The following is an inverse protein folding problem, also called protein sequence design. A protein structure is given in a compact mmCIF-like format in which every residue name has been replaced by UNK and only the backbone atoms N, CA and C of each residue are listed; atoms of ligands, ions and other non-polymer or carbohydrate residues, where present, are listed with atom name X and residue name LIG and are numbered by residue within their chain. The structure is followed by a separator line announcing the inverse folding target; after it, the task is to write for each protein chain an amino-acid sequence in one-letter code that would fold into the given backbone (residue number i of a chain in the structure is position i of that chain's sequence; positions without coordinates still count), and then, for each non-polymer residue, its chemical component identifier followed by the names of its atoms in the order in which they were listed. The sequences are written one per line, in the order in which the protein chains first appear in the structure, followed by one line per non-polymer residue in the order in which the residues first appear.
data_IF_471265374207
#
_entry.id   IF_471265374207
#
_cell.length_a   1.000
_cell.length_b   1.000
_cell.length_c   1.000
_cell.angle_alpha   90.00
_cell.angle_beta   90.00
_cell.angle_gamma   90.00
#
_symmetry.space_group_name_H-M   'P 1'
#
loop_
_entity.id
_entity.type
_entity.pdbx_description
1 polymer ?
#
# COMPACT_ATOMS: atom_id res chain seq x y z
N UNK A 1 -11.30 -16.69 -47.11
CA UNK A 1 -11.84 -17.05 -45.45
C UNK A 1 -10.38 -17.13 -44.89
N UNK A 2 -9.84 -16.28 -44.50
CA UNK A 2 -8.43 -16.48 -44.22
C UNK A 2 -8.51 -17.25 -43.02
N UNK A 3 -7.23 -18.18 -42.93
CA UNK A 3 -6.51 -19.26 -41.59
C UNK A 3 -6.94 -18.29 -40.28
N UNK A 4 -6.97 -17.67 -40.26
CA UNK A 4 -7.40 -16.53 -39.45
C UNK A 4 -8.41 -16.57 -37.87
N UNK A 5 -9.49 -17.39 -38.78
CA UNK A 5 -10.96 -17.34 -38.26
C UNK A 5 -11.58 -18.84 -37.75
N UNK A 6 -10.86 -19.46 -37.33
CA UNK A 6 -10.89 -21.06 -36.88
C UNK A 6 -10.09 -21.14 -35.44
N UNK A 7 -9.65 -20.22 -34.56
CA UNK A 7 -9.05 -20.89 -33.58
C UNK A 7 -10.22 -22.34 -33.05
N UNK A 8 -9.13 -23.27 -32.98
CA UNK A 8 -9.60 -24.86 -32.70
C UNK A 8 -10.68 -24.23 -31.21
N UNK A 9 -12.15 -25.28 -31.92
CA UNK A 9 -12.71 -25.05 -30.35
C UNK A 9 -12.03 -25.59 -28.70
N UNK A 10 -10.95 -26.62 -29.08
CA UNK A 10 -10.20 -26.77 -28.22
C UNK A 10 -9.26 -25.37 -27.73
N UNK A 11 -8.61 -24.61 -28.80
CA UNK A 11 -7.83 -23.40 -27.91
C UNK A 11 -8.67 -22.25 -27.26
N UNK A 12 -10.12 -22.29 -27.48
CA UNK A 12 -10.76 -21.38 -26.64
C UNK A 12 -11.04 -21.91 -25.49
N UNK A 13 -11.20 -23.17 -25.02
CA UNK A 13 -10.95 -23.61 -24.41
C UNK A 13 -10.44 -24.11 -23.66
N UNK A 14 -9.49 -24.39 -24.20
CA UNK A 14 -7.85 -24.13 -23.23
C UNK A 14 -7.51 -22.62 -22.80
N UNK A 15 -7.80 -21.74 -23.71
CA UNK A 15 -7.44 -20.21 -23.04
C UNK A 15 -8.88 -20.11 -22.06
N UNK A 16 -10.01 -20.58 -22.28
CA UNK A 16 -11.26 -20.09 -20.69
C UNK A 16 -10.94 -21.05 -19.73
N UNK A 17 -10.03 -21.82 -19.53
CA UNK A 17 -9.83 -22.61 -18.58
C UNK A 17 -8.40 -22.09 -17.72
N UNK A 18 -7.31 -21.47 -18.93
CA UNK A 18 -6.48 -20.89 -18.00
C UNK A 18 -6.83 -19.62 -17.33
N UNK A 19 -7.37 -19.08 -17.85
CA UNK A 19 -8.16 -17.69 -17.51
C UNK A 19 -8.58 -17.89 -16.18
N UNK A 20 -9.93 -18.93 -16.20
CA UNK A 20 -10.43 -19.39 -14.29
C UNK A 20 -9.60 -19.53 -13.93
N UNK A 21 -8.23 -20.36 -14.24
CA UNK A 21 -7.23 -20.75 -13.05
C UNK A 21 -6.39 -20.02 -12.65
N UNK A 22 -6.03 -18.85 -13.59
CA UNK A 22 -5.40 -17.48 -13.16
C UNK A 22 -6.23 -16.70 -12.45
N UNK A 23 -7.28 -16.42 -12.66
CA UNK A 23 -8.42 -15.86 -11.54
C UNK A 23 -8.37 -16.08 -10.36
N UNK A 24 -8.65 -17.82 -10.26
CA UNK A 24 -9.05 -18.48 -8.68
C UNK A 24 -7.46 -18.48 -8.15
N UNK A 25 -6.08 -18.30 -8.75
CA UNK A 25 -5.03 -17.63 -8.14
C UNK A 25 -4.82 -16.17 -7.88
N UNK A 26 -5.06 -15.65 -8.65
CA UNK A 26 -5.35 -14.04 -8.40
C UNK A 26 -6.46 -13.80 -6.64
N UNK A 27 -7.29 -14.19 -6.95
CA UNK A 27 -7.59 -14.43 -5.75
C UNK A 27 -7.49 -15.06 -4.14
N UNK A 28 -6.91 -16.25 -4.52
CA UNK A 28 -6.74 -16.98 -2.68
C UNK A 28 -4.84 -15.99 -2.87
N UNK A 29 -4.54 -15.75 -3.93
CA UNK A 29 -3.44 -14.24 -3.47
C UNK A 29 -3.42 -13.11 -2.87
N UNK A 30 -4.39 -12.43 -3.74
CA UNK A 30 -5.19 -11.77 -2.31
C UNK A 30 -5.52 -11.84 -1.05
N UNK A 31 -5.93 -13.13 -0.62
CA UNK A 31 -6.48 -13.69 0.60
C UNK A 31 -5.57 -13.60 0.94
N UNK A 32 -3.96 -14.64 0.54
CA UNK A 32 -2.95 -14.35 1.47
C UNK A 32 -2.26 -13.05 1.95
N UNK A 33 -2.25 -11.72 1.02
CA UNK A 33 -1.77 -10.62 1.49
C UNK A 33 -2.22 -9.88 2.23
N UNK A 34 -3.71 -10.08 2.39
CA UNK A 34 -4.58 -9.34 3.28
C UNK A 34 -4.01 -9.55 5.02
N UNK A 35 -3.35 -11.10 4.95
CA UNK A 35 -2.99 -11.27 6.51
C UNK A 35 -1.84 -10.48 6.58
N UNK A 36 -0.94 -9.51 5.82
CA UNK A 36 0.31 -8.51 6.21
C UNK A 36 -0.19 -7.71 7.24
N UNK A 37 -1.88 -7.38 7.31
CA UNK A 37 -2.34 -6.78 9.01
C UNK A 37 -1.58 -7.35 10.16
N UNK A 38 -0.89 -8.30 10.29
CA UNK A 38 -0.72 -9.28 11.31
C UNK A 38 0.87 -8.83 11.32
N UNK A 39 1.13 -7.98 10.66
CA UNK A 39 2.46 -7.44 10.91
C UNK A 39 2.69 -5.83 11.36
N UNK A 40 1.56 -5.18 11.66
CA UNK A 40 0.89 -4.22 12.34
C UNK A 40 1.89 -4.54 14.27
N UNK A 41 0.89 -6.02 14.67
CA UNK A 41 1.34 -6.22 16.13
C UNK A 41 2.69 -6.59 15.80
N UNK A 42 3.47 -7.01 15.21
CA UNK A 42 4.88 -7.28 15.31
C UNK A 42 5.66 -6.11 15.98
N UNK A 43 5.38 -5.04 15.23
CA UNK A 43 5.44 -3.58 15.06
C UNK A 43 5.31 -3.21 16.62
N UNK A 44 4.50 -3.32 17.45
CA UNK A 44 3.85 -2.75 18.35
C UNK A 44 4.91 -3.82 19.28
N UNK A 45 5.04 -5.44 19.24
CA UNK A 45 6.15 -6.07 20.16
C UNK A 45 7.57 -5.53 20.16
N UNK A 46 7.90 -4.96 18.41
CA UNK A 46 9.15 -4.66 18.91
C UNK A 46 9.50 -3.10 19.51
N UNK A 47 8.44 -2.06 19.41
CA UNK A 47 8.09 -0.67 19.93
C UNK A 47 8.79 -1.09 21.68
N UNK A 48 7.63 -2.21 22.67
CA UNK A 48 8.14 -2.82 23.70
C UNK A 48 8.88 -3.33 23.78
N UNK A 49 9.73 -4.10 23.46
CA UNK A 49 10.63 -4.74 23.24
C UNK A 49 11.79 -3.62 23.47
N UNK A 50 11.76 -2.46 22.44
CA UNK A 50 13.17 -1.50 22.39
C UNK A 50 13.05 -0.76 23.63
N UNK A 51 11.91 0.08 23.99
CA UNK A 51 11.76 0.67 25.10
C UNK A 51 12.51 0.09 26.91
N UNK A 52 11.53 -1.64 26.27
CA UNK A 52 12.22 -2.06 27.79
C UNK A 52 13.80 -2.42 27.84
N UNK A 53 14.77 -2.36 26.61
CA UNK A 53 15.94 -1.95 26.29
C UNK A 53 16.66 -0.57 26.92
N UNK A 54 15.73 -0.13 26.81
CA UNK A 54 16.28 1.51 27.24
C UNK A 54 16.12 1.50 28.56
N UNK A 55 15.16 1.10 29.65
CA UNK A 55 15.00 1.36 31.34
C UNK A 55 16.12 0.63 31.76
N UNK A 56 16.53 -0.81 30.85
CA UNK A 56 18.00 -1.68 31.44
C UNK A 56 18.99 -0.87 30.97
N UNK A 57 19.13 0.25 30.57
CA UNK A 57 20.65 1.37 30.15
C UNK A 57 21.23 0.14 28.84
N UNK A 58 20.33 -0.48 28.17
CA UNK A 58 21.49 -1.50 26.87
C UNK A 58 21.36 -0.72 25.81
N UNK A 59 20.47 0.65 25.60
CA UNK A 59 20.39 1.47 24.98
C UNK A 59 20.47 2.73 24.95
N UNK A 60 20.18 3.31 24.73
CA UNK A 60 20.13 4.73 24.65
C UNK A 60 18.76 5.43 23.99
N UNK A 61 18.24 5.88 24.63
CA UNK A 61 16.93 6.80 24.34
C UNK A 61 17.01 7.32 22.70
N UNK A 62 17.80 7.82 22.64
CA UNK A 62 17.89 8.43 20.68
C UNK A 62 18.30 6.90 19.79
N UNK A 63 19.02 6.23 20.24
CA UNK A 63 18.85 5.02 19.74
C UNK A 63 17.99 4.14 19.20
N UNK A 64 16.91 4.25 20.88
CA UNK A 64 15.96 3.31 20.12
C UNK A 64 14.59 4.15 19.51
N UNK A 65 14.50 5.13 19.89
CA UNK A 65 13.96 6.21 19.09
C UNK A 65 14.10 5.94 17.23
N UNK A 66 15.23 6.23 17.02
CA UNK A 66 15.57 5.81 15.66
C UNK A 66 15.53 4.30 15.37
N UNK A 67 15.63 3.53 15.46
CA UNK A 67 15.27 2.21 15.14
C UNK A 67 13.62 1.91 15.38
N UNK A 68 12.90 2.54 16.25
CA UNK A 68 11.36 2.68 16.12
C UNK A 68 11.07 3.39 15.11
N UNK A 69 11.34 4.43 14.67
CA UNK A 69 11.41 5.02 13.39
C UNK A 69 11.63 4.21 11.80
N UNK A 70 12.17 3.60 12.44
CA UNK A 70 13.03 2.93 11.30
C UNK A 70 11.87 1.68 10.94
N UNK A 71 11.78 1.05 11.74
CA UNK A 71 10.79 -0.37 11.87
C UNK A 71 9.20 0.30 11.39
N UNK A 72 8.77 1.25 11.58
CA UNK A 72 7.63 2.14 11.08
C UNK A 72 7.71 2.48 9.81
N UNK A 73 8.82 3.06 9.37
CA UNK A 73 9.25 3.08 7.68
C UNK A 73 9.28 1.61 7.46
N UNK A 74 9.51 0.35 7.66
CA UNK A 74 9.55 -0.74 6.94
C UNK A 74 8.61 -0.91 7.05
N UNK A 75 7.66 -0.99 7.87
CA UNK A 75 5.74 -1.09 8.29
C UNK A 75 5.10 -0.13 7.16
N UNK A 76 5.20 0.64 7.02
CA UNK A 76 4.63 1.60 5.68
C UNK A 76 5.07 1.28 4.39
N UNK A 77 6.18 0.79 4.03
CA UNK A 77 6.97 0.13 3.10
C UNK A 77 6.09 -0.94 2.43
N UNK A 78 5.73 -2.28 3.32
CA UNK A 78 5.35 -2.91 3.27
C UNK A 78 3.53 -2.90 2.70
N UNK A 79 3.16 -1.67 3.88
CA UNK A 79 1.61 -1.37 3.57
C UNK A 79 1.46 -0.76 1.94
N UNK A 80 2.82 0.10 1.83
CA UNK A 80 2.64 0.38 0.19
C UNK A 80 3.17 -0.33 -0.92
N UNK A 81 3.73 -1.53 -0.65
CA UNK A 81 3.63 -2.65 -1.72
C UNK A 81 2.74 -3.81 -1.41
N UNK A 82 2.02 -4.25 -0.63
CA UNK A 82 0.77 -4.85 -0.22
C UNK A 82 -0.41 -4.08 -0.89
N UNK A 83 -0.54 -2.88 -1.03
CA UNK A 83 -1.74 -1.82 -1.44
C UNK A 83 -1.14 -1.86 -2.77
N UNK A 84 -0.20 -1.52 -3.77
CA UNK A 84 -0.30 -1.26 -4.90
C UNK A 84 -0.15 -3.01 -5.70
N UNK A 85 0.17 -3.68 -4.39
CA UNK A 85 0.33 -5.72 -5.23
C UNK A 85 -1.20 -5.89 -5.51
N UNK A 86 -2.22 -5.11 -4.56
CA UNK A 86 -3.39 -5.30 -4.61
C UNK A 86 -4.00 -4.87 -5.74
N UNK A 87 -4.20 -3.43 -5.87
CA UNK A 87 -4.40 -2.96 -7.18
C UNK A 87 -4.14 -3.17 -8.16
N UNK A 88 -2.69 -3.84 -8.40
CA UNK A 88 -2.58 -4.79 -9.81
C UNK A 88 -3.36 -6.00 -9.82
N UNK A 89 -3.49 -6.49 -9.13
CA UNK A 89 -4.06 -7.98 -9.05
C UNK A 89 -5.66 -7.97 -9.43
N UNK A 90 -6.31 -6.56 -8.87
CA UNK A 90 -7.56 -6.12 -9.41
C UNK A 90 -7.95 -5.79 -10.23
N UNK A 91 -6.91 -5.13 -11.18
CA UNK A 91 -6.62 -4.71 -12.75
C UNK A 91 -6.66 -6.07 -13.45
N UNK A 92 -5.68 -6.87 -13.29
CA UNK A 92 -5.38 -8.17 -14.05
C UNK A 92 -6.69 -8.62 -14.16
N UNK A 93 -7.74 -9.34 -12.93
CA UNK A 93 -9.16 -9.55 -12.90
C UNK A 93 -10.48 -9.24 -13.23
N UNK A 94 -10.31 -7.25 -13.18
CA UNK A 94 -10.91 -7.01 -13.74
C UNK A 94 -10.89 -7.42 -15.95
N UNK A 95 -9.44 -7.33 -15.98
CA UNK A 95 -9.60 -7.69 -17.64
C UNK A 95 -9.89 -8.93 -18.02
N UNK A 96 -9.68 -9.72 -16.93
CA UNK A 96 -10.50 -11.33 -17.31
C UNK A 96 -11.58 -11.34 -17.41
N UNK A 97 -12.15 -10.69 -16.44
CA UNK A 97 -13.78 -10.21 -15.79
C UNK A 97 -14.59 -9.83 -17.52
N UNK A 98 -13.57 -9.08 -17.48
CA UNK A 98 -14.39 -8.06 -19.11
C UNK A 98 -14.40 -9.17 -20.59
N UNK A 99 -13.56 -10.34 -20.55
CA UNK A 99 -13.24 -11.40 -21.55
C UNK A 99 -14.68 -12.43 -21.51
N UNK A 100 -15.27 -12.32 -20.44
CA UNK A 100 -16.37 -13.40 -20.08
C UNK A 100 -17.47 -12.47 -19.87
N UNK A 101 -17.89 -11.57 -18.59
CA UNK A 101 -19.04 -11.18 -18.47
C UNK A 101 -19.25 -9.96 -20.03
N UNK A 102 -20.68 -9.47 -19.44
CA UNK A 102 -21.18 -8.89 -21.13
C UNK A 102 -21.68 -7.31 -20.11
N UNK A 103 -22.05 -6.54 -20.68
CA UNK A 103 -22.44 -5.26 -20.21
C UNK A 103 -23.63 -5.10 -19.51
N UNK A 104 -24.23 -6.08 -19.65
CA UNK A 104 -25.77 -6.82 -18.56
C UNK A 104 -25.83 -7.21 -17.74
N UNK A 105 -24.16 -8.18 -16.86
CA UNK A 105 -23.68 -8.26 -15.78
C UNK A 105 -23.24 -6.96 -15.11
N UNK A 106 -23.05 -5.38 -15.64
CA UNK A 106 -22.69 -5.16 -14.61
C UNK A 106 -24.13 -4.47 -13.55
N UNK A 107 -25.22 -4.72 -14.08
CA UNK A 107 -25.99 -4.83 -13.38
C UNK A 107 -26.78 -5.93 -12.35
N UNK A 108 -26.61 -6.81 -12.86
CA UNK A 108 -26.88 -7.99 -12.79
C UNK A 108 -25.96 -8.83 -11.40
N UNK A 109 -24.59 -8.56 -11.84
CA UNK A 109 -23.79 -8.95 -10.75
C UNK A 109 -23.21 -8.14 -9.72
N UNK A 110 -22.00 -7.60 -10.90
CA UNK A 110 -21.32 -6.03 -9.91
C UNK A 110 -20.77 -5.22 -11.10
N UNK A 111 -20.92 -3.71 -11.31
CA UNK A 111 -20.53 -3.07 -11.56
C UNK A 111 -18.79 -3.12 -11.88
N UNK A 112 -18.08 -3.48 -11.02
CA UNK A 112 -16.58 -3.03 -10.74
C UNK A 112 -15.72 -3.59 -11.97
N UNK A 113 -16.43 -4.55 -13.04
CA UNK A 113 -15.53 -5.25 -14.10
C UNK A 113 -15.65 -4.01 -15.14
N UNK A 114 -16.35 -3.35 -15.18
CA UNK A 114 -17.18 -2.49 -16.72
C UNK A 114 -15.62 -1.64 -16.07
N UNK A 115 -14.89 -0.80 -15.36
CA UNK A 115 -13.68 -0.10 -15.72
C UNK A 115 -12.38 -0.55 -14.48
N UNK A 116 -11.25 -0.65 -14.51
CA UNK A 116 -10.14 -0.74 -13.17
C UNK A 116 -10.06 0.22 -12.57
N UNK A 117 -9.49 0.12 -11.15
CA UNK A 117 -9.54 1.36 -10.25
C UNK A 117 -8.69 2.23 -11.03
N UNK A 118 -8.86 3.40 -11.31
CA UNK A 118 -7.57 4.53 -11.91
C UNK A 118 -6.88 5.39 -11.39
N UNK A 119 -6.88 4.75 -10.32
CA UNK A 119 -5.58 5.09 -9.81
C UNK A 119 -4.97 3.95 -8.54
N UNK A 120 -3.48 4.19 -8.45
CA UNK A 120 -3.17 3.06 -7.20
C UNK A 120 -3.53 3.37 -5.88
N UNK A 121 -4.76 3.94 -5.96
CA UNK A 121 -5.66 4.78 -4.72
C UNK A 121 -5.49 3.44 -3.48
N UNK A 122 -4.39 3.69 -2.38
CA UNK A 122 -5.16 2.62 -0.76
C UNK A 122 -6.45 2.22 -0.93
N UNK A 123 -6.32 1.27 -0.09
CA UNK A 123 -8.12 0.53 0.29
C UNK A 123 -7.58 0.93 1.89
N UNK A 124 -8.75 0.89 2.07
CA UNK A 124 -9.10 1.60 3.52
C UNK A 124 -8.31 1.06 4.83
N UNK A 125 -8.28 -0.48 4.70
CA UNK A 125 -7.63 -1.08 5.52
C UNK A 125 -6.00 -0.75 5.91
N UNK A 126 -5.56 -0.83 4.22
CA UNK A 126 -3.82 -0.48 4.07
C UNK A 126 -3.83 0.94 4.79
N UNK A 127 -5.13 1.73 4.27
CA UNK A 127 -5.17 3.56 4.95
C UNK A 127 -4.97 3.39 6.59
N UNK A 128 -5.77 2.77 7.12
CA UNK A 128 -5.97 2.56 8.48
C UNK A 128 -4.38 2.32 9.02
N UNK A 129 -3.37 1.56 8.64
CA UNK A 129 -2.47 0.93 9.01
C UNK A 129 -1.79 1.86 9.18
N UNK A 130 -1.53 2.63 8.00
CA UNK A 130 -0.33 3.83 7.87
C UNK A 130 -0.64 4.80 8.63
N UNK A 131 -2.28 5.32 8.93
CA UNK A 131 -2.51 6.38 10.00
C UNK A 131 -1.94 6.03 11.55
N UNK A 132 -2.27 4.41 11.72
CA UNK A 132 -1.75 3.81 13.40
C UNK A 132 -0.21 3.96 13.33
N UNK A 133 0.62 3.83 12.30
CA UNK A 133 2.07 3.81 11.91
C UNK A 133 2.61 5.73 11.95
N UNK A 134 1.60 6.40 11.86
CA UNK A 134 2.06 7.46 11.08
C UNK A 134 1.43 8.39 13.60
N UNK A 135 0.37 8.29 13.74
CA UNK A 135 0.27 8.27 14.89
C UNK A 135 1.29 7.88 16.36
N UNK A 136 1.75 6.50 15.76
CA UNK A 136 2.80 6.07 16.74
C UNK A 136 4.64 6.87 17.00
N UNK A 137 4.26 7.18 15.61
CA UNK A 137 5.50 8.28 15.24
C UNK A 137 5.76 9.70 15.97
N UNK A 138 4.09 10.11 15.91
CA UNK A 138 3.68 11.18 16.76
C UNK A 138 4.15 11.43 18.12
N UNK A 139 3.82 10.03 18.29
CA UNK A 139 3.20 9.66 19.59
C UNK A 139 5.27 9.99 20.13
N UNK A 140 5.92 8.79 19.73
CA UNK A 140 7.25 8.86 20.26
C UNK A 140 8.14 9.38 20.09
N UNK A 141 8.49 10.20 18.77
CA UNK A 141 9.07 11.68 18.32
C UNK A 141 8.53 12.35 19.14
N UNK A 142 7.51 12.92 19.16
CA UNK A 142 7.03 13.99 20.40
C UNK A 142 7.61 14.13 21.64
N UNK A 143 7.10 12.83 21.98
CA UNK A 143 7.82 12.59 23.69
C UNK A 143 9.33 12.54 23.70
N UNK A 144 10.31 12.19 22.44
CA UNK A 144 11.20 12.27 22.31
C UNK A 144 12.04 13.84 22.22
N UNK A 145 11.39 14.50 21.46
CA UNK A 145 11.22 16.08 21.56
C UNK A 145 11.71 16.23 22.71
N UNK A 146 10.13 16.60 23.08
CA UNK A 146 9.61 17.14 24.57
C UNK A 146 11.34 16.42 25.28
N UNK A 147 11.46 15.60 26.14
CA UNK A 147 12.53 15.03 26.92
C UNK A 147 13.73 15.20 26.50
N UNK A 148 14.41 15.38 25.36
CA UNK A 148 15.56 15.26 24.70
C UNK A 148 15.75 16.69 24.12
N UNK A 149 15.11 17.10 23.43
CA UNK A 149 15.46 18.08 22.02
C UNK A 149 15.00 19.44 23.13
N UNK A 150 13.77 19.63 23.31
CA UNK A 150 13.61 20.81 24.61
C UNK A 150 14.30 21.17 25.63
N UNK A 151 15.00 20.74 26.82
CA UNK A 151 15.75 20.32 27.44
C UNK A 151 17.17 21.05 27.09
N UNK A 152 17.46 20.48 25.55
CA UNK A 152 18.84 20.98 24.82
C UNK A 152 18.83 22.31 24.52
N UNK A 153 18.22 23.04 23.92
CA UNK A 153 18.21 24.29 23.91
C UNK A 153 18.41 25.47 24.96
N UNK A 154 18.53 25.15 26.05
CA UNK A 154 19.07 25.60 27.55
C UNK A 154 20.64 25.29 27.98
N UNK A 155 21.11 24.45 27.36
CA UNK A 155 22.30 23.94 27.81
C UNK A 155 23.61 24.48 26.82
N UNK A 156 24.60 25.29 27.37
CA UNK A 156 25.59 26.07 26.22
C UNK A 156 25.95 24.80 25.76
N UNK A 157 26.73 25.61 23.93
CA UNK A 157 26.81 25.13 22.87
C UNK A 157 28.29 23.61 22.95
N UNK A 158 28.85 23.75 24.08
CA UNK A 158 30.13 23.03 24.65
C UNK A 158 29.69 21.92 25.05
N UNK A 159 28.18 21.71 25.15
CA UNK A 159 26.97 20.19 25.79
C UNK A 159 26.44 20.13 24.55
N UNK A 160 26.77 20.17 23.27
CA UNK A 160 26.06 19.54 22.13
C UNK A 160 26.64 18.22 21.75
N UNK A 161 24.86 18.01 21.71
CA UNK A 161 25.01 16.27 21.76
C UNK A 161 24.09 15.89 20.21
N UNK A 162 25.23 15.61 18.94
CA UNK A 162 24.36 15.19 17.71
C UNK A 162 23.26 13.73 17.91
N UNK A 163 23.46 13.04 18.59
CA UNK A 163 22.62 11.86 19.04
C UNK A 163 21.34 12.55 19.00
N UNK A 164 20.95 13.38 19.68
CA UNK A 164 19.84 14.00 19.80
C UNK A 164 18.88 14.34 18.40
N UNK A 165 19.85 14.25 17.69
CA UNK A 165 18.88 15.05 15.95
C UNK A 165 19.07 13.24 15.07
N UNK A 166 19.30 12.11 15.89
CA UNK A 166 19.63 11.22 14.99
C UNK A 166 18.10 10.40 14.84
N UNK A 167 17.22 10.42 15.25
CA UNK A 167 15.87 9.93 14.87
C UNK A 167 14.78 10.61 13.69
N UNK A 168 15.50 12.01 13.95
CA UNK A 168 14.77 13.04 12.76
C UNK A 168 15.73 13.02 11.67
N UNK A 169 16.86 12.63 11.76
CA UNK A 169 17.74 12.78 10.73
C UNK A 169 17.28 11.11 9.75
N UNK A 170 16.66 9.87 10.60
CA UNK A 170 16.45 8.72 9.69
C UNK A 170 15.59 9.26 9.74
N UNK A 171 13.93 9.64 10.51
CA UNK A 171 12.64 9.62 9.94
C UNK A 171 13.02 10.40 8.03
N UNK A 172 13.36 11.86 8.02
CA UNK A 172 14.15 12.32 7.36
C UNK A 172 14.61 11.33 6.18
N UNK A 173 15.12 10.99 6.38
CA UNK A 173 15.37 9.97 5.28
C UNK A 173 14.57 8.38 4.81
N UNK A 174 13.69 8.12 5.86
CA UNK A 174 12.87 7.11 5.58
C UNK A 174 11.55 7.98 4.96
N UNK A 175 11.06 9.02 4.67
CA UNK A 175 10.52 9.54 4.79
C UNK A 175 10.86 9.57 2.70
N UNK A 176 11.97 9.99 2.80
CA UNK A 176 12.34 10.47 1.23
C UNK A 176 12.61 9.27 0.68
N UNK A 177 12.78 7.95 1.48
CA UNK A 177 12.85 6.44 0.46
C UNK A 177 11.50 6.14 0.36
N UNK A 178 10.35 6.04 1.25
CA UNK A 178 8.98 6.14 1.04
C UNK A 178 8.45 6.68 0.17
N UNK A 179 8.58 8.40 -0.33
CA UNK A 179 8.01 9.04 -1.49
C UNK A 179 9.03 8.36 -2.72
N UNK A 180 10.17 8.47 -2.68
CA UNK A 180 10.53 7.52 -3.94
C UNK A 180 9.90 6.13 -4.30
N UNK A 181 9.69 5.06 -3.14
CA UNK A 181 9.23 3.84 -3.19
C UNK A 181 7.84 3.91 -4.16
N UNK A 182 6.80 4.94 -2.96
CA UNK A 182 5.19 5.32 -3.48
C UNK A 182 5.53 5.99 -5.51
N UNK A 183 6.04 7.04 -5.14
CA UNK A 183 6.53 6.94 -6.45
C UNK A 183 6.65 5.89 -7.70
N UNK A 184 7.95 5.19 -7.61
CA UNK A 184 7.79 3.88 -8.49
C UNK A 184 6.80 3.08 -8.58
N UNK A 185 6.17 2.44 -7.14
CA UNK A 185 4.80 1.79 -7.64
C UNK A 185 3.46 2.56 -8.11
N UNK A 186 3.59 3.91 -8.00
CA UNK A 186 2.72 4.59 -9.00
C UNK A 186 2.77 4.40 -10.16
N UNK A 187 3.84 4.65 -10.67
CA UNK A 187 4.24 4.84 -12.03
C UNK A 187 4.57 3.09 -12.58
N UNK A 188 4.42 2.42 -12.22
CA UNK A 188 4.39 0.79 -12.38
C UNK A 188 2.86 0.06 -12.38
N UNK A 189 2.05 0.90 -11.61
CA UNK A 189 0.48 0.53 -11.54
C UNK A 189 -0.11 1.70 -13.01
N UNK A 190 0.52 2.40 -13.64
CA UNK A 190 0.27 3.32 -14.30
C UNK A 190 0.70 2.79 -15.81
N UNK A 191 1.76 2.22 -15.41
CA UNK A 191 1.89 1.21 -17.30
C UNK A 191 1.46 -0.18 -16.94
N UNK A 192 1.17 -0.52 -16.47
CA UNK A 192 -0.02 -1.38 -16.34
C UNK A 192 -1.26 -1.35 -16.76
N UNK A 193 -2.11 -0.24 -16.48
CA UNK A 193 -3.29 0.00 -17.33
C UNK A 193 -3.05 0.61 -18.43
N UNK A 194 -1.75 1.83 -18.74
CA UNK A 194 -1.29 1.64 -20.42
C UNK A 194 -1.29 0.58 -21.14
N UNK A 195 -0.28 -0.60 -21.40
CA UNK A 195 -0.06 -1.76 -21.72
C UNK A 195 -1.20 -2.67 -21.45
N UNK A 196 -2.09 -2.88 -21.21
CA UNK A 196 -2.90 -3.86 -20.59
C UNK A 196 -4.55 -2.89 -20.08
N UNK A 197 -5.14 -2.23 -21.14
CA UNK A 197 -6.13 -1.68 -20.79
C UNK A 197 -7.56 -2.75 -20.24
N UNK A 198 -7.46 -3.88 -21.26
CA UNK A 198 -8.51 -4.80 -21.53
C UNK A 198 -9.19 -4.51 -22.27
N UNK A 199 -9.99 -5.25 -22.72
CA UNK A 199 -11.31 -4.72 -23.65
C UNK A 199 -12.56 -3.99 -23.02
N UNK A 200 -13.33 -3.12 -24.02
CA UNK A 200 -14.33 -1.97 -23.24
C UNK A 200 -15.70 -2.60 -23.14
N UNK A 201 -15.97 -2.38 -22.08
CA UNK A 201 -17.46 -2.05 -21.87
C UNK A 201 -18.67 -1.04 -21.83
N UNK A 202 -19.25 -1.37 -22.34
CA UNK A 202 -20.51 -0.21 -22.42
C UNK A 202 -20.99 0.48 -20.55
N UNK A 203 -20.18 1.23 -19.80
CA UNK A 203 -20.37 1.60 -18.65
C UNK A 203 -21.97 2.75 -18.42
N UNK A 204 -22.82 3.21 -19.81
CA UNK A 204 -23.28 4.28 -20.01
C UNK A 204 -24.55 4.13 -18.55
N UNK A 205 -24.73 2.82 -18.34
CA UNK A 205 -25.82 2.56 -17.52
C UNK A 205 -25.18 2.30 -16.01
N UNK A 206 -24.20 2.49 -16.06
CA UNK A 206 -23.48 2.78 -13.88
C UNK A 206 -22.79 4.01 -13.97
N UNK A 207 -23.10 4.56 -12.57
CA UNK A 207 -22.66 5.57 -12.09
C UNK A 207 -21.28 4.85 -10.71
N UNK A 208 -20.25 5.25 -11.38
CA UNK A 208 -18.92 4.91 -10.35
C UNK A 208 -18.87 5.98 -9.29
N UNK A 209 -18.92 5.70 -8.19
CA UNK A 209 -19.13 6.44 -6.66
C UNK A 209 -17.66 6.15 -5.89
N UNK A 210 -17.23 6.59 -4.97
CA UNK A 210 -16.45 6.64 -3.91
C UNK A 210 -15.67 5.36 -3.52
N UNK A 211 -16.64 4.13 -3.72
CA UNK A 211 -16.48 2.88 -3.73
C UNK A 211 -15.20 2.27 -4.55
N UNK A 212 -15.51 2.76 -5.91
CA UNK A 212 -14.73 1.99 -6.75
C UNK A 212 -13.05 2.79 -6.95
N UNK A 213 -12.96 3.94 -6.12
CA UNK A 213 -11.41 4.62 -5.74
C UNK A 213 -11.65 6.10 -7.17
N UNK A 214 -13.22 6.48 -7.92
CA UNK A 214 -13.26 7.81 -8.52
C UNK A 214 -13.56 8.73 -7.84
N UNK A 215 -13.40 8.49 -6.41
CA UNK A 215 -14.05 9.94 -5.63
C UNK A 215 -12.54 11.07 -5.16
N UNK A 216 -12.76 11.88 -5.15
CA UNK A 216 -11.74 13.10 -4.77
C UNK A 216 -10.72 12.47 -3.55
N UNK A 217 -9.69 12.81 -3.95
CA UNK A 217 -8.69 12.50 -3.38
C UNK A 217 -8.42 12.73 -1.92
N UNK A 218 -8.22 11.77 -1.02
CA UNK A 218 -8.41 12.16 0.90
C UNK A 218 -7.89 13.51 1.33
N UNK A 219 -6.13 13.90 0.31
CA UNK A 219 -5.45 14.62 0.92
C UNK A 219 -5.92 15.71 -0.21
N UNK A 220 -7.14 16.11 -0.71
CA UNK A 220 -7.81 17.43 -0.83
C UNK A 220 -9.09 17.78 0.11
N UNK A 221 -8.65 17.06 1.22
CA UNK A 221 -9.60 17.12 2.82
C UNK A 221 -8.65 17.20 4.00
N UNK A 222 -7.47 17.62 3.42
CA UNK A 222 -5.98 18.02 4.69
C UNK A 222 -5.13 18.82 3.95
#
# INVERSE_FOLDING_TARGET
MSETEQLTQDEVLQRKTFLIEMYKQLFANINRHILVVWQGVAVLAGAVALFALVERAFLSLDLACSFFVLLLGWFVAHVLDASTWFNRNLAIMTNVERDFLRDEDLSLIHYYFGKPRPNNRMISHFSIQVAFALALAVLVLGTHFAYRVVPGFALPLSKFDWTRALPYVVLSVTCLYLLAFWRKTERNYSELLKNSPGRTVDITSVVYNSGHGQGKKWWQLI
#
